data_IF_611134805255
#
_entry.id   IF_611134805255
#
_cell.length_a   1.000
_cell.length_b   1.000
_cell.length_c   1.000
_cell.angle_alpha   90.00
_cell.angle_beta   90.00
_cell.angle_gamma   90.00
#
_symmetry.space_group_name_H-M   'P 1'
#
loop_
_entity.id
_entity.type
_entity.pdbx_description
1 polymer ?
#
# COMPACT_ATOMS: atom_id res chain seq x y z
N UNK A 1 -0.32 0.16 -24.16
CA UNK A 1 -0.59 1.67 -24.02
C UNK A 1 -1.87 2.20 -24.08
N UNK A 2 -2.06 3.88 -23.25
CA UNK A 2 -3.14 4.92 -23.29
C UNK A 2 -4.60 4.35 -23.08
N UNK A 3 -4.62 4.24 -21.97
CA UNK A 3 -5.66 5.29 -21.29
C UNK A 3 -5.33 6.17 -19.69
N UNK A 4 -4.54 6.45 -19.44
CA UNK A 4 -3.69 7.34 -18.19
C UNK A 4 -4.17 8.69 -19.15
N UNK A 5 -4.23 9.05 -20.61
CA UNK A 5 -4.46 10.38 -20.61
C UNK A 5 -5.72 10.99 -20.83
N UNK A 6 -6.94 10.70 -20.34
CA UNK A 6 -7.96 11.48 -20.34
C UNK A 6 -8.64 12.33 -18.89
N UNK A 7 -7.73 11.93 -17.73
CA UNK A 7 -8.12 13.31 -16.59
C UNK A 7 -6.67 14.06 -16.83
N UNK A 8 -6.87 15.07 -16.67
CA UNK A 8 -5.83 16.26 -16.56
C UNK A 8 -5.57 15.93 -15.04
N UNK A 9 -4.60 15.60 -14.61
CA UNK A 9 -4.34 15.80 -13.38
C UNK A 9 -4.32 17.03 -12.90
N UNK A 10 -3.95 18.25 -13.09
CA UNK A 10 -4.28 19.44 -13.31
C UNK A 10 -5.77 20.00 -13.00
N UNK A 11 -6.33 19.89 -13.38
CA UNK A 11 -7.62 20.07 -13.57
C UNK A 11 -8.27 19.75 -11.91
N UNK A 12 -7.81 18.15 -11.69
CA UNK A 12 -8.24 17.36 -10.62
C UNK A 12 -7.57 17.93 -9.38
N UNK A 13 -6.05 18.18 -9.25
CA UNK A 13 -5.81 19.13 -8.20
C UNK A 13 -6.27 20.31 -7.70
N UNK A 14 -6.48 21.03 -8.78
CA UNK A 14 -7.50 22.65 -8.67
C UNK A 14 -8.75 22.09 -8.23
N UNK A 15 -9.44 21.15 -8.26
CA UNK A 15 -10.66 20.81 -7.77
C UNK A 15 -10.92 20.59 -5.78
N UNK A 16 -9.36 19.22 -6.15
CA UNK A 16 -9.47 18.82 -4.76
C UNK A 16 -8.83 20.25 -4.01
N UNK A 17 -8.40 21.02 -4.69
CA UNK A 17 -7.65 22.54 -3.34
C UNK A 17 -8.76 23.38 -3.24
N UNK A 18 -9.85 23.40 -4.46
CA UNK A 18 -10.70 23.92 -4.00
C UNK A 18 -11.49 23.77 -2.75
N UNK A 19 -12.08 22.35 -2.90
CA UNK A 19 -12.96 21.54 -1.60
C UNK A 19 -12.47 21.70 -0.99
N UNK A 20 -10.85 21.57 -0.86
CA UNK A 20 -10.23 22.04 0.54
C UNK A 20 -10.16 23.32 1.04
N UNK A 21 -10.27 24.24 0.55
CA UNK A 21 -10.34 25.79 1.12
C UNK A 21 -11.72 26.00 1.16
N UNK A 22 -12.85 24.76 0.75
CA UNK A 22 -13.87 25.19 1.50
C UNK A 22 -14.50 24.86 2.70
N UNK A 23 -13.91 23.58 2.45
CA UNK A 23 -14.20 22.60 3.60
C UNK A 23 -13.35 23.51 5.18
N UNK A 24 -11.79 24.00 4.63
CA UNK A 24 -11.32 25.20 5.97
C UNK A 24 -12.50 26.20 6.25
N UNK A 25 -12.93 27.06 5.38
CA UNK A 25 -13.98 27.90 5.92
C UNK A 25 -15.12 27.77 6.46
N UNK A 26 -15.68 26.86 6.25
CA UNK A 26 -16.70 25.91 7.04
C UNK A 26 -16.39 25.22 8.34
N UNK A 27 -14.88 25.51 8.32
CA UNK A 27 -14.22 24.37 9.93
C UNK A 27 -15.00 22.86 10.00
N UNK A 28 -14.87 22.38 8.73
CA UNK A 28 -15.00 21.30 8.76
C UNK A 28 -13.58 20.07 8.15
N UNK A 29 -12.86 19.92 10.00
CA UNK A 29 -11.17 19.87 10.10
C UNK A 29 -11.31 18.72 9.38
N UNK A 30 -12.33 17.28 9.81
CA UNK A 30 -12.15 16.17 9.58
C UNK A 30 -12.08 15.94 7.42
N UNK A 31 -12.97 16.45 7.15
CA UNK A 31 -13.24 16.64 5.74
C UNK A 31 -12.15 16.74 5.15
N UNK A 32 -11.41 18.28 5.29
CA UNK A 32 -10.18 19.10 5.33
C UNK A 32 -8.69 18.28 5.02
N UNK A 33 -9.05 16.89 6.24
CA UNK A 33 -7.69 16.05 6.35
C UNK A 33 -7.94 15.03 5.16
N UNK A 34 -9.13 14.60 5.27
CA UNK A 34 -9.24 13.33 4.00
C UNK A 34 -8.98 14.29 3.02
N UNK A 35 -9.47 15.44 2.29
CA UNK A 35 -8.71 15.76 1.04
C UNK A 35 -7.61 15.93 1.11
N UNK A 36 -6.88 16.16 2.23
CA UNK A 36 -5.61 16.34 1.81
C UNK A 36 -4.91 15.03 1.99
N UNK A 37 -5.10 13.72 2.13
CA UNK A 37 -4.63 12.25 2.43
C UNK A 37 -4.78 12.30 0.67
N UNK A 38 -6.20 12.31 0.37
CA UNK A 38 -6.45 11.54 -1.01
C UNK A 38 -5.52 12.33 -1.83
N UNK A 39 -5.47 13.55 -1.96
CA UNK A 39 -4.59 14.70 -2.93
C UNK A 39 -3.23 14.03 -3.11
N UNK A 40 -2.67 13.97 -1.50
CA UNK A 40 -1.08 13.27 -1.43
C UNK A 40 -1.20 11.88 -2.24
N UNK A 41 -1.67 11.15 -2.09
CA UNK A 41 -1.95 9.86 -2.77
C UNK A 41 -2.41 9.96 -3.87
N UNK A 42 -3.11 10.91 -4.79
CA UNK A 42 -3.43 10.70 -6.27
C UNK A 42 -1.78 11.36 -6.78
N UNK A 43 -1.49 12.39 -5.80
CA UNK A 43 0.52 12.73 -6.76
C UNK A 43 1.11 11.85 -6.62
N UNK A 44 1.33 10.92 -5.36
CA UNK A 44 2.32 9.82 -5.69
C UNK A 44 2.22 9.10 -6.52
N UNK A 45 0.48 8.48 -7.21
CA UNK A 45 -0.12 7.56 -7.86
C UNK A 45 -0.01 8.34 -9.35
N UNK A 46 0.11 9.76 -9.69
CA UNK A 46 -0.05 10.22 -10.81
C UNK A 46 1.52 10.89 -11.04
N UNK A 47 2.24 11.00 -10.47
CA UNK A 47 3.46 12.38 -10.63
C UNK A 47 5.04 11.19 -9.90
N UNK A 48 4.50 10.35 -9.51
CA UNK A 48 5.85 10.14 -9.15
C UNK A 48 6.49 8.94 -10.16
N UNK A 49 7.42 9.43 -10.70
CA UNK A 49 8.65 9.01 -11.73
C UNK A 49 9.23 8.45 -11.29
N UNK A 50 9.98 8.29 -9.95
CA UNK A 50 10.89 7.72 -9.76
C UNK A 50 11.02 6.59 -9.43
N UNK A 51 12.26 5.64 -9.52
CA UNK A 51 11.79 4.12 -9.50
C UNK A 51 12.65 3.72 -8.16
N UNK A 52 13.05 4.22 -7.34
CA UNK A 52 13.21 4.71 -5.68
C UNK A 52 12.89 6.16 -4.86
N UNK A 53 12.01 5.39 -3.80
CA UNK A 53 12.53 6.90 -3.19
C UNK A 53 12.69 6.31 -1.40
N UNK A 54 12.54 7.51 -0.55
CA UNK A 54 12.89 7.03 1.04
C UNK A 54 12.30 6.43 0.96
N UNK A 55 11.82 5.38 2.14
CA UNK A 55 11.36 4.94 3.25
C UNK A 55 9.63 5.04 3.61
N UNK A 56 10.50 6.63 3.81
CA UNK A 56 9.61 7.32 4.97
C UNK A 56 8.90 8.10 3.78
N UNK A 57 8.59 8.39 2.35
CA UNK A 57 7.57 8.34 1.64
C UNK A 57 6.88 7.18 1.60
N UNK A 58 6.89 5.89 1.68
CA UNK A 58 6.23 5.30 1.33
C UNK A 58 5.34 4.87 2.91
N UNK A 59 5.61 5.33 3.86
CA UNK A 59 5.48 4.93 5.24
C UNK A 59 4.09 5.83 5.37
N UNK A 60 4.55 7.19 5.02
CA UNK A 60 3.57 8.40 4.99
C UNK A 60 2.63 8.34 4.30
N UNK A 61 2.30 7.90 2.81
CA UNK A 61 1.60 7.24 1.77
C UNK A 61 0.64 6.06 2.38
N UNK A 62 1.09 4.70 3.25
CA UNK A 62 0.43 4.15 4.01
C UNK A 62 -0.72 4.68 5.23
N UNK A 63 0.41 5.98 5.94
CA UNK A 63 -0.60 6.60 6.73
C UNK A 63 -1.51 7.28 6.33
N UNK A 64 -1.20 8.17 5.21
CA UNK A 64 -2.17 8.88 4.72
C UNK A 64 -3.25 7.70 4.33
N UNK A 65 -3.35 6.49 3.03
CA UNK A 65 -4.57 5.50 3.19
C UNK A 65 -4.92 4.62 4.28
N UNK A 66 -4.13 4.74 5.48
CA UNK A 66 -5.19 4.35 6.44
C UNK A 66 -6.09 5.40 7.50
N UNK A 67 -5.75 6.31 6.71
CA UNK A 67 -6.50 7.69 7.52
C UNK A 67 -7.84 7.43 6.97
N UNK A 68 -7.71 7.87 5.53
CA UNK A 68 -9.03 7.36 4.76
C UNK A 68 -9.90 6.45 5.55
N UNK A 69 -9.54 5.28 5.42
CA UNK A 69 -10.38 3.98 5.92
C UNK A 69 -10.41 3.95 7.37
N UNK A 70 -10.04 4.69 8.16
CA UNK A 70 -9.99 4.77 9.36
C UNK A 70 -11.12 5.90 9.97
N UNK A 71 -10.83 6.94 9.07
CA UNK A 71 -12.56 7.68 9.02
C UNK A 71 -13.76 6.75 8.27
N UNK A 72 -13.89 6.29 7.48
CA UNK A 72 -14.74 5.25 6.79
C UNK A 72 -15.30 4.04 8.15
N UNK A 73 -14.78 3.33 8.75
CA UNK A 73 -14.65 2.14 9.48
C UNK A 73 -14.35 2.91 11.12
N UNK A 74 -13.67 3.51 11.37
CA UNK A 74 -13.25 3.79 12.76
C UNK A 74 -12.60 2.44 13.65
N UNK A 75 -12.54 2.42 14.69
CA UNK A 75 -11.39 1.18 15.68
C UNK A 75 -11.75 0.09 14.84
N UNK A 76 -12.89 -0.31 14.55
CA UNK A 76 -13.05 -1.60 13.59
C UNK A 76 -11.76 -2.34 13.07
N UNK A 77 -10.93 -1.16 12.19
CA UNK A 77 -9.92 -1.60 11.23
C UNK A 77 -8.52 -0.77 12.32
N UNK A 78 -7.35 -1.23 12.40
CA UNK A 78 -6.37 -0.39 13.16
C UNK A 78 -5.55 -0.74 12.23
N UNK A 79 -3.99 0.05 12.64
CA UNK A 79 -2.82 -0.73 11.66
C UNK A 79 -1.77 -0.34 12.68
N UNK A 80 -0.87 -1.35 12.78
CA UNK A 80 0.35 -1.38 13.66
C UNK A 80 1.70 -1.02 13.13
N UNK A 81 2.37 -0.26 13.32
CA UNK A 81 3.86 -0.25 12.70
C UNK A 81 5.23 -0.88 13.69
N UNK A 82 6.03 -1.46 12.87
CA UNK A 82 6.85 -2.22 13.79
C UNK A 82 8.23 -2.06 13.20
N UNK A 83 8.74 -1.04 12.96
CA UNK A 83 9.86 -0.77 12.27
C UNK A 83 11.33 -0.82 13.41
N UNK A 84 12.09 -1.26 12.93
CA UNK A 84 14.10 -1.44 13.56
C UNK A 84 14.28 0.27 13.53
N UNK A 85 14.55 1.04 14.86
CA UNK A 85 15.01 1.43 15.44
C UNK A 85 16.74 2.00 14.79
N UNK A 86 17.38 0.73 14.04
CA UNK A 86 18.22 0.91 13.37
C UNK A 86 18.33 1.40 11.82
N UNK A 87 17.10 1.77 11.24
CA UNK A 87 17.04 2.12 10.14
C UNK A 87 16.68 4.00 9.91
N UNK A 88 17.67 4.26 9.31
CA UNK A 88 17.28 5.87 9.20
C UNK A 88 16.16 5.62 7.93
N UNK A 89 14.82 6.22 8.19
CA UNK A 89 14.05 6.24 7.01
C UNK A 89 13.91 6.94 6.08
N UNK A 90 15.12 8.07 6.26
CA UNK A 90 15.40 9.06 5.50
C UNK A 90 15.94 8.90 4.31
N UNK A 91 16.92 7.94 4.59
CA UNK A 91 18.36 7.67 3.78
C UNK A 91 18.37 6.56 3.75
N UNK A 92 16.88 5.48 4.11
CA UNK A 92 16.74 4.02 3.27
C UNK A 92 15.63 4.13 1.83
N UNK A 93 16.39 3.90 0.87
CA UNK A 93 15.54 4.20 -0.22
C UNK A 93 14.96 2.86 -0.91
N UNK A 94 14.00 2.28 -1.37
CA UNK A 94 13.45 1.57 -1.86
C UNK A 94 12.17 2.00 -2.85
N UNK A 95 12.33 0.97 -3.80
CA UNK A 95 11.28 0.94 -4.95
C UNK A 95 9.72 1.94 -4.46
N UNK A 96 9.85 2.53 -5.43
CA UNK A 96 8.26 3.38 -4.90
C UNK A 96 7.10 2.37 -5.24
N UNK A 97 5.97 2.41 -4.68
CA UNK A 97 5.06 1.72 -4.43
C UNK A 97 5.25 0.07 -4.15
N UNK A 98 5.69 -0.04 -3.02
CA UNK A 98 6.13 -1.29 -2.54
C UNK A 98 5.12 -1.61 -1.78
N UNK A 99 4.91 -1.08 -0.66
CA UNK A 99 4.14 -1.04 0.71
C UNK A 99 2.33 -0.18 0.10
N UNK A 100 2.17 0.52 -0.19
CA UNK A 100 1.06 0.69 -0.62
C UNK A 100 -0.18 -0.07 -1.10
N UNK A 101 0.38 -0.83 -2.43
CA UNK A 101 -0.32 -2.41 -2.70
C UNK A 101 -1.01 -3.33 -1.73
N UNK A 102 0.05 -3.32 -1.19
CA UNK A 102 -0.59 -4.58 -0.52
C UNK A 102 -0.99 -4.23 0.71
N UNK A 103 -0.59 -2.71 1.53
CA UNK A 103 -1.56 -2.61 2.98
C UNK A 103 -2.75 -2.47 2.26
N UNK A 104 -2.94 -1.44 0.68
CA UNK A 104 -4.51 -1.60 0.69
C UNK A 104 -5.15 -3.08 0.08
N UNK A 105 -4.48 -3.78 -0.25
CA UNK A 105 -4.93 -5.51 -0.35
C UNK A 105 -5.52 -6.34 0.95
N UNK A 106 -4.34 -5.92 1.47
CA UNK A 106 -5.11 -5.69 3.50
C UNK A 106 -6.60 -5.64 3.99
N UNK A 107 -6.13 -4.48 3.58
CA UNK A 107 -7.82 -3.36 4.27
C UNK A 107 -9.13 -3.92 2.79
N UNK A 108 -9.01 -3.74 1.45
CA UNK A 108 -9.77 -3.71 0.85
C UNK A 108 -10.28 -5.64 0.90
N UNK A 109 -8.91 -6.26 1.02
CA UNK A 109 -9.72 -7.78 0.87
C UNK A 109 -9.27 -8.60 1.67
N UNK A 110 -8.56 -7.98 2.68
CA UNK A 110 -8.71 -8.81 3.85
C UNK A 110 -9.49 -8.23 4.92
N UNK A 111 -9.65 -7.30 6.04
CA UNK A 111 -10.08 -6.63 6.79
C UNK A 111 -11.55 -6.56 6.54
N UNK A 112 -11.88 -5.38 5.48
CA UNK A 112 -13.32 -4.67 5.40
C UNK A 112 -14.20 -5.73 4.79
N UNK A 113 -14.17 -6.95 4.41
CA UNK A 113 -14.96 -8.21 4.37
C UNK A 113 -15.57 -8.80 5.76
N UNK A 114 -14.76 -8.56 6.69
CA UNK A 114 -14.69 -9.09 7.87
C UNK A 114 -15.44 -8.59 8.97
N UNK A 115 -16.66 -8.63 9.23
CA UNK A 115 -17.50 -7.35 10.25
C UNK A 115 -17.13 -7.21 11.45
N UNK A 116 -16.73 -8.12 12.29
CA UNK A 116 -15.33 -7.33 13.72
C UNK A 116 -14.31 -6.35 13.18
N UNK A 117 -13.98 -6.34 11.46
CA UNK A 117 -12.99 -5.63 11.55
C UNK A 117 -11.88 -6.75 11.81
N UNK A 118 -10.52 -5.74 12.12
CA UNK A 118 -9.08 -6.36 11.89
C UNK A 118 -8.02 -5.72 12.13
N UNK A 119 -6.86 -6.07 12.26
CA UNK A 119 -5.43 -5.32 12.19
C UNK A 119 -4.17 -5.69 11.04
N UNK A 120 -3.80 -4.44 10.51
CA UNK A 120 -2.98 -5.09 9.67
C UNK A 120 -1.79 -4.71 10.82
N UNK A 121 -0.71 -5.43 10.38
CA UNK A 121 0.48 -5.49 11.12
C UNK A 121 2.11 -5.25 10.15
N UNK A 122 2.87 -4.23 9.66
CA UNK A 122 3.63 -3.32 8.99
C UNK A 122 5.10 -4.07 9.69
N UNK A 123 5.65 -4.78 9.73
CA UNK A 123 7.03 -4.74 9.81
C UNK A 123 8.36 -4.38 9.21
N UNK A 124 9.04 -3.56 9.04
CA UNK A 124 9.99 -3.30 8.29
C UNK A 124 11.30 -3.62 9.38
N UNK A 125 12.56 -4.14 9.07
CA UNK A 125 13.87 -4.43 9.24
C UNK A 125 15.26 -4.65 8.62
N UNK A 126 16.00 -4.29 8.94
CA UNK A 126 17.37 -4.71 7.96
C UNK A 126 17.62 -6.36 8.19
N UNK A 127 18.30 -6.37 6.77
CA UNK A 127 18.26 -7.88 6.77
C UNK A 127 19.94 -7.78 7.21
N UNK A 128 20.67 -9.26 7.80
CA UNK A 128 22.36 -9.17 7.35
C UNK A 128 23.09 -9.30 6.48
N UNK A 129 22.62 -9.41 5.57
CA UNK A 129 22.94 -8.96 3.71
C UNK A 129 22.59 -7.40 3.65
N UNK A 130 23.55 -6.56 3.76
CA UNK A 130 24.17 -5.49 3.19
C UNK A 130 23.30 -5.30 2.26
N UNK A 131 21.97 -3.85 2.20
CA UNK A 131 21.41 -3.36 1.43
C UNK A 131 20.08 -4.27 1.23
N UNK A 132 19.75 -4.84 1.91
CA UNK A 132 18.34 -5.94 1.91
C UNK A 132 17.54 -5.44 3.21
N UNK A 133 16.43 -5.17 3.13
CA UNK A 133 15.32 -5.23 3.98
C UNK A 133 14.27 -6.01 4.39
N UNK A 134 13.88 -6.79 5.11
CA UNK A 134 12.93 -7.62 5.54
C UNK A 134 11.51 -6.75 5.83
N UNK A 135 10.46 -7.27 4.61
CA UNK A 135 9.29 -6.60 5.35
C UNK A 135 7.95 -7.25 5.40
N UNK A 136 7.14 -7.38 5.84
CA UNK A 136 6.38 -8.08 6.11
C UNK A 136 5.04 -7.34 6.33
N UNK A 137 3.78 -7.45 5.82
CA UNK A 137 2.39 -7.19 5.85
C UNK A 137 1.38 -8.20 5.68
N UNK A 138 1.20 -7.94 7.15
CA UNK A 138 0.09 -9.21 7.95
C UNK A 138 -0.93 -8.73 8.17
N UNK A 139 -1.97 -8.98 7.64
CA UNK A 139 -3.48 -8.95 8.30
C UNK A 139 -3.92 -10.30 9.18
N UNK A 140 -5.20 -9.99 9.92
CA UNK A 140 -6.03 -11.21 10.68
C UNK A 140 -7.28 -10.90 9.82
N UNK A 141 -7.24 -10.79 8.49
CA UNK A 141 -8.83 -10.86 7.64
C UNK A 141 -9.30 -11.79 7.53
N UNK A 142 -9.89 -12.48 6.79
CA UNK A 142 -10.58 -13.66 5.97
C UNK A 142 -9.97 -14.21 5.56
N UNK A 143 -8.56 -13.87 4.78
CA UNK A 143 -7.57 -14.83 4.24
C UNK A 143 -7.99 -15.26 2.89
N UNK A 144 -7.19 -15.91 2.29
CA UNK A 144 -7.65 -16.72 0.87
C UNK A 144 -7.98 -17.65 0.61
N UNK A 145 -8.73 -18.55 -0.06
CA UNK A 145 -9.16 -19.54 -0.43
C UNK A 145 -8.02 -20.52 -1.53
N UNK A 146 -7.76 -21.89 -0.30
CA UNK A 146 -6.25 -22.17 -1.16
C UNK A 146 -6.34 -22.40 -2.69
N UNK A 147 -6.94 -22.91 -3.58
CA UNK A 147 -7.44 -22.75 -4.77
C UNK A 147 -6.93 -20.95 -5.42
N UNK A 148 -7.36 -19.89 -4.76
CA UNK A 148 -7.20 -19.09 -5.20
C UNK A 148 -5.78 -18.58 -4.72
N UNK A 149 -5.08 -19.32 -4.13
CA UNK A 149 -3.97 -18.49 -3.38
C UNK A 149 -3.26 -19.36 -3.74
N UNK A 150 -2.72 -20.33 -4.56
CA UNK A 150 -2.09 -21.42 -5.72
C UNK A 150 -1.78 -20.73 -6.99
N UNK A 151 -3.16 -20.13 -7.69
CA UNK A 151 -3.24 -19.78 -8.39
C UNK A 151 -2.25 -18.38 -8.22
N UNK A 152 -2.79 -17.64 -7.77
CA UNK A 152 -1.94 -16.43 -7.41
C UNK A 152 -0.31 -16.78 -7.08
N UNK A 153 0.03 -17.86 -6.61
CA UNK A 153 1.43 -18.14 -6.28
C UNK A 153 2.01 -18.49 -7.96
N UNK A 154 1.37 -19.29 -8.80
CA UNK A 154 1.82 -19.29 -9.83
C UNK A 154 1.57 -18.35 -11.13
N UNK A 155 0.97 -17.43 -11.01
CA UNK A 155 1.03 -15.90 -11.05
C UNK A 155 2.24 -15.75 -11.18
N UNK A 156 2.34 -15.30 -9.85
CA UNK A 156 3.84 -14.51 -9.13
C UNK A 156 4.85 -15.16 -9.71
N UNK A 157 4.64 -16.37 -10.35
CA UNK A 157 6.01 -17.12 -10.87
C UNK A 157 6.30 -16.77 -12.00
N UNK A 158 5.22 -16.57 -12.79
CA UNK A 158 5.37 -16.59 -14.33
C UNK A 158 5.50 -15.06 -14.58
N UNK A 159 5.61 -14.40 -15.47
CA UNK A 159 5.98 -13.09 -15.69
C UNK A 159 5.63 -12.68 -16.75
N UNK A 160 5.01 -11.89 -17.15
CA UNK A 160 4.12 -11.54 -18.41
C UNK A 160 3.01 -11.49 -18.64
N UNK A 161 1.84 -12.42 -17.77
CA UNK A 161 0.74 -12.85 -17.79
C UNK A 161 -0.45 -11.52 -17.23
N UNK A 162 -1.01 -10.67 -17.84
CA UNK A 162 -1.95 -10.29 -17.47
C UNK A 162 -3.05 -10.72 -16.07
N UNK A 163 -3.06 -10.34 -14.86
CA UNK A 163 -3.49 -10.93 -13.77
C UNK A 163 -4.64 -9.87 -13.09
N UNK A 164 -6.05 -10.18 -12.58
CA UNK A 164 -6.80 -9.68 -11.66
C UNK A 164 -5.77 -8.87 -10.75
N UNK A 165 -5.20 -9.58 -10.09
CA UNK A 165 -4.70 -8.94 -8.88
C UNK A 165 -3.57 -8.08 -8.95
N UNK A 166 -3.53 -6.79 -9.85
CA UNK A 166 -2.50 -6.01 -10.64
C UNK A 166 -1.66 -5.52 -9.48
N UNK A 167 -1.94 -4.91 -7.86
CA UNK A 167 -1.32 -5.00 -7.10
C UNK A 167 0.12 -5.44 -6.86
N UNK A 168 -0.24 -6.58 -6.50
CA UNK A 168 0.99 -7.05 -5.88
C UNK A 168 1.81 -7.76 -6.63
N UNK A 169 1.14 -8.16 -7.97
CA UNK A 169 1.88 -8.54 -9.30
C UNK A 169 3.01 -7.60 -9.53
N UNK A 170 2.33 -6.56 -9.51
CA UNK A 170 3.61 -5.03 -10.05
C UNK A 170 4.39 -4.82 -8.72
N UNK A 171 4.17 -5.26 -7.61
CA UNK A 171 5.05 -5.59 -6.74
C UNK A 171 6.17 -6.04 -6.86
N UNK A 172 5.74 -7.45 -6.83
CA UNK A 172 6.71 -8.84 -7.39
C UNK A 172 7.82 -8.33 -8.84
N UNK A 173 6.84 -7.89 -9.82
CA UNK A 173 8.08 -7.52 -10.88
C UNK A 173 8.56 -6.62 -10.62
N UNK A 174 8.89 -5.40 -10.06
CA UNK A 174 9.82 -4.48 -9.75
C UNK A 174 10.62 -4.53 -8.78
N UNK A 175 10.50 -5.70 -7.58
CA UNK A 175 11.09 -6.13 -7.27
C UNK A 175 12.52 -7.27 -7.76
N UNK A 176 11.92 -7.94 -8.60
CA UNK A 176 12.75 -8.71 -9.54
C UNK A 176 13.45 -7.74 -10.36
N UNK A 177 13.04 -6.27 -10.84
CA UNK A 177 13.80 -5.65 -11.95
C UNK A 177 15.26 -5.12 -11.42
N UNK A 178 15.15 -4.50 -9.61
CA UNK A 178 16.21 -4.11 -9.03
C UNK A 178 16.95 -4.93 -8.59
N UNK A 179 16.46 -6.10 -7.84
CA UNK A 179 17.52 -6.67 -7.26
C UNK A 179 17.05 -8.18 -7.50
N UNK A 180 17.99 -9.12 -7.78
CA UNK A 180 17.20 -11.06 -8.10
C UNK A 180 17.66 -11.52 -6.94
N UNK A 181 18.26 -10.82 -5.85
CA UNK A 181 18.03 -11.55 -4.58
C UNK A 181 16.58 -10.68 -3.87
N UNK A 182 15.92 -9.82 -4.33
CA UNK A 182 14.61 -9.60 -3.84
C UNK A 182 13.53 -10.22 -4.60
N UNK A 183 12.83 -10.91 -3.40
CA UNK A 183 11.32 -11.75 -3.76
C UNK A 183 10.37 -11.61 -3.08
N UNK A 184 9.36 -11.69 -3.37
CA UNK A 184 8.06 -11.57 -2.52
C UNK A 184 7.14 -13.33 -2.56
N UNK A 185 6.98 -13.09 -1.31
CA UNK A 185 6.10 -14.55 -0.76
C UNK A 185 5.00 -14.45 -0.17
N UNK A 186 4.06 -14.88 -0.24
CA UNK A 186 2.45 -15.04 0.01
C UNK A 186 2.39 -16.11 0.99
N UNK A 187 1.60 -16.07 2.29
CA UNK A 187 1.07 -16.86 2.46
C UNK A 187 -0.14 -16.16 3.41
N UNK A 188 -1.26 -17.42 3.38
CA UNK A 188 -2.95 -17.07 3.76
C UNK A 188 -3.52 -18.37 4.03
N UNK A 189 -4.38 -18.35 4.99
CA UNK A 189 -4.91 -19.11 5.53
C UNK A 189 -6.53 -18.91 5.75
N UNK A 190 -7.46 -19.62 4.81
CA UNK A 190 -9.18 -18.98 5.34
C UNK A 190 -9.47 -18.59 6.65
N UNK A 191 -10.33 -17.78 6.75
CA UNK A 191 -10.55 -17.31 8.52
C UNK A 191 -8.66 -17.02 9.33
N UNK A 192 -8.13 -17.09 8.70
CA UNK A 192 -6.91 -15.87 9.57
C UNK A 192 -6.52 -15.41 9.19
N UNK A 193 -6.40 -15.09 8.22
CA UNK A 193 -5.89 -13.42 7.10
C UNK A 193 -4.59 -13.91 6.53
N UNK A 194 -3.88 -13.05 6.04
CA UNK A 194 -2.65 -12.52 4.96
C UNK A 194 -1.39 -12.08 5.51
N UNK A 195 -0.08 -12.91 4.96
CA UNK A 195 1.16 -12.53 5.01
C UNK A 195 1.78 -12.85 3.72
N UNK A 196 2.41 -11.21 3.60
CA UNK A 196 3.15 -10.54 2.62
C UNK A 196 4.40 -10.33 3.11
N UNK A 197 5.57 -11.21 2.23
CA UNK A 197 6.70 -10.82 2.95
C UNK A 197 7.39 -10.71 2.01
#
# INVERSE_FOLDING_TARGET
>A
QQLRSQIDPHFLFNTLNVILQTAGTEKAYRTQALITALAHLLRYSLMSNDEQVPLSREVRIVDEYYSIYHVRFGDRIRMEWRISDSLDLTETMVPSFILQPIVENAFKHGISPKEEGGVVRIRVNPLREKGLLYISVCDNGVGIERAQLEQLKNALAKPGERWEHIGVYNVAARLRLLDERSHLKICSHPGRGTAIR
#
